data_IF_800704934790
#
_entry.id   IF_800704934790
#
_cell.length_a   1.000
_cell.length_b   1.000
_cell.length_c   1.000
_cell.angle_alpha   90.00
_cell.angle_beta   90.00
_cell.angle_gamma   90.00
#
_symmetry.space_group_name_H-M   'P 1'
#
loop_
_entity.id
_entity.type
_entity.pdbx_description
1 polymer ?
#
# COMPACT_ATOMS: atom_id res chain seq x y z
N UNK A 1 -26.20 -84.35 -30.68
CA UNK A 1 -25.43 -85.21 -29.02
C UNK A 1 -24.53 -83.97 -29.59
N UNK A 2 -24.35 -82.90 -28.11
CA UNK A 2 -23.82 -81.22 -28.36
C UNK A 2 -21.80 -82.37 -27.76
N UNK A 3 -21.27 -81.88 -27.33
CA UNK A 3 -20.70 -80.40 -26.66
C UNK A 3 -20.41 -79.08 -27.66
N UNK A 4 -20.39 -78.21 -27.72
CA UNK A 4 -20.98 -76.84 -26.76
C UNK A 4 -19.46 -76.00 -26.75
N UNK A 5 -20.18 -74.82 -27.12
CA UNK A 5 -18.92 -73.75 -27.56
C UNK A 5 -18.01 -73.87 -26.30
N UNK A 6 -16.48 -73.07 -26.50
CA UNK A 6 -15.68 -73.01 -25.37
C UNK A 6 -15.60 -70.89 -25.03
N UNK A 7 -16.46 -70.94 -24.09
CA UNK A 7 -16.85 -69.76 -23.93
C UNK A 7 -16.27 -69.55 -22.80
N UNK A 8 -14.64 -69.22 -22.44
CA UNK A 8 -13.48 -68.55 -22.21
C UNK A 8 -14.27 -67.61 -21.44
N UNK A 9 -14.71 -67.27 -20.30
CA UNK A 9 -15.69 -66.52 -19.61
C UNK A 9 -13.88 -65.97 -18.82
N UNK A 10 -13.41 -64.96 -18.94
CA UNK A 10 -12.06 -64.27 -18.35
C UNK A 10 -12.70 -63.92 -17.30
N UNK A 11 -12.69 -64.75 -15.87
CA UNK A 11 -12.85 -64.33 -14.59
C UNK A 11 -12.16 -63.09 -14.40
N UNK A 12 -12.55 -61.88 -14.19
CA UNK A 12 -11.40 -60.91 -14.00
C UNK A 12 -10.76 -61.17 -12.21
N UNK A 13 -10.00 -61.60 -12.37
CA UNK A 13 -9.15 -61.53 -10.65
C UNK A 13 -9.57 -60.49 -9.91
N UNK A 14 -9.76 -61.03 -8.66
CA UNK A 14 -10.10 -60.08 -7.87
C UNK A 14 -9.35 -58.69 -7.80
N UNK A 15 -9.12 -57.46 -7.41
CA UNK A 15 -8.30 -56.28 -7.64
C UNK A 15 -7.26 -56.32 -6.53
N UNK A 16 -6.67 -56.71 -6.56
CA UNK A 16 -5.43 -56.76 -4.99
C UNK A 16 -5.48 -55.52 -4.43
N UNK A 17 -4.79 -55.77 -2.79
CA UNK A 17 -5.26 -54.32 -2.15
C UNK A 17 -3.59 -53.72 -2.55
N UNK A 18 -2.99 -53.83 -3.47
CA UNK A 18 -1.81 -52.86 -3.83
C UNK A 18 -2.20 -52.01 -5.48
N UNK A 19 -3.44 -52.91 -6.42
CA UNK A 19 -3.98 -52.33 -7.41
C UNK A 19 -4.58 -51.13 -6.94
N UNK A 20 -5.67 -51.34 -5.63
CA UNK A 20 -6.94 -50.40 -5.21
C UNK A 20 -6.16 -49.35 -4.88
N UNK A 21 -4.96 -49.33 -3.58
CA UNK A 21 -4.13 -48.51 -3.33
C UNK A 21 -3.53 -47.56 -4.73
N UNK A 22 -2.68 -47.65 -5.11
CA UNK A 22 -2.30 -47.32 -6.50
C UNK A 22 -3.75 -46.70 -7.28
N UNK A 23 -4.30 -47.05 -7.71
CA UNK A 23 -5.64 -46.30 -8.35
C UNK A 23 -6.14 -44.83 -7.15
N UNK A 24 -6.17 -45.40 -5.89
CA UNK A 24 -6.33 -43.61 -5.14
C UNK A 24 -5.74 -43.00 -5.12
N UNK A 25 -4.31 -43.44 -5.29
CA UNK A 25 -2.86 -42.38 -4.99
C UNK A 25 -3.20 -41.94 -6.25
N UNK A 26 -3.48 -42.06 -7.52
CA UNK A 26 -3.45 -41.69 -9.04
C UNK A 26 -4.61 -41.18 -8.75
N UNK A 27 -5.45 -40.99 -8.41
CA UNK A 27 -6.84 -39.93 -8.19
C UNK A 27 -6.54 -39.23 -7.00
N UNK A 28 -5.72 -39.18 -6.37
CA UNK A 28 -5.73 -38.19 -5.15
C UNK A 28 -4.81 -37.18 -5.60
N UNK A 29 -3.63 -37.53 -5.43
CA UNK A 29 -2.51 -36.35 -6.40
C UNK A 29 -3.62 -35.60 -7.07
N UNK A 30 -4.17 -35.40 -8.56
CA UNK A 30 -4.45 -34.51 -9.56
C UNK A 30 -5.90 -33.78 -8.85
N UNK A 31 -6.44 -34.73 -7.84
CA UNK A 31 -7.36 -34.21 -7.29
C UNK A 31 -6.67 -32.94 -6.14
N UNK A 32 -5.43 -33.38 -5.23
CA UNK A 32 -4.92 -32.05 -4.66
C UNK A 32 -4.55 -31.33 -5.34
N UNK A 33 -3.80 -31.51 -6.35
CA UNK A 33 -2.89 -30.36 -7.52
C UNK A 33 -4.80 -29.60 -7.71
N UNK A 34 -5.64 -30.15 -8.34
CA UNK A 34 -6.82 -29.16 -8.39
C UNK A 34 -6.87 -28.51 -7.36
N UNK A 35 -7.23 -29.08 -5.92
CA UNK A 35 -7.40 -28.10 -5.27
C UNK A 35 -6.57 -26.94 -4.60
N UNK A 36 -5.69 -27.04 -4.79
CA UNK A 36 -4.45 -26.32 -4.58
C UNK A 36 -4.75 -24.85 -5.48
N UNK A 37 -4.59 -25.53 -6.97
CA UNK A 37 -5.04 -24.66 -8.26
C UNK A 37 -6.36 -24.05 -7.80
N UNK A 38 -7.28 -24.09 -6.85
CA UNK A 38 -8.58 -23.21 -6.63
C UNK A 38 -7.53 -22.00 -6.33
N UNK A 39 -7.99 -20.90 -7.38
CA UNK A 39 -7.58 -19.74 -7.02
C UNK A 39 -8.15 -19.27 -5.29
N UNK A 40 -7.46 -18.66 -4.53
CA UNK A 40 -7.58 -18.11 -3.36
C UNK A 40 -8.45 -16.61 -3.68
N UNK A 41 -9.36 -16.75 -2.61
CA UNK A 41 -9.96 -15.55 -3.21
C UNK A 41 -9.24 -14.17 -2.55
N UNK A 42 -8.92 -13.25 -3.67
CA UNK A 42 -8.04 -12.14 -3.88
C UNK A 42 -8.82 -11.22 -3.90
N UNK A 43 -9.10 -10.26 -2.87
CA UNK A 43 -9.86 -9.64 -3.11
C UNK A 43 -9.67 -8.23 -3.66
N UNK A 44 -10.00 -7.62 -4.77
CA UNK A 44 -9.73 -6.97 -5.25
C UNK A 44 -10.18 -5.47 -5.29
N UNK A 45 -8.87 -4.83 -4.89
CA UNK A 45 -9.58 -2.98 -4.39
C UNK A 45 -9.75 -2.26 -5.50
N UNK A 46 -10.46 -1.34 -5.69
CA UNK A 46 -10.26 -0.44 -6.63
C UNK A 46 -9.34 0.92 -6.39
N UNK A 47 -8.39 0.91 -7.42
CA UNK A 47 -7.37 1.66 -7.41
C UNK A 47 -7.87 3.21 -8.04
N UNK A 48 -7.84 3.97 -7.54
CA UNK A 48 -8.18 5.89 -7.92
C UNK A 48 -7.25 5.65 -9.24
N UNK A 49 -7.82 6.35 -10.42
CA UNK A 49 -7.24 6.92 -11.64
C UNK A 49 -8.35 7.92 -12.11
N UNK A 50 -7.41 8.69 -12.98
CA UNK A 50 -8.09 9.64 -13.61
C UNK A 50 -8.54 10.98 -12.82
N UNK A 51 -10.20 10.68 -13.17
CA UNK A 51 -10.79 11.71 -12.33
C UNK A 51 -10.64 11.41 -10.76
N UNK A 52 -11.27 10.37 -10.45
CA UNK A 52 -10.89 9.83 -9.19
C UNK A 52 -9.80 10.06 -8.39
N UNK A 53 -8.67 10.78 -8.74
CA UNK A 53 -7.36 10.60 -8.44
C UNK A 53 -7.98 11.93 -6.76
N UNK A 54 -7.14 12.05 -5.78
CA UNK A 54 -7.64 12.77 -5.17
C UNK A 54 -6.85 14.18 -5.12
N UNK A 55 -7.95 15.51 -4.63
CA UNK A 55 -7.73 16.24 -5.58
C UNK A 55 -6.81 17.22 -5.54
N UNK A 56 -6.52 17.01 -3.79
CA UNK A 56 -4.41 17.71 -3.85
C UNK A 56 -3.69 17.49 -4.55
N UNK A 57 -3.59 15.92 -5.05
CA UNK A 57 -2.58 15.42 -6.14
C UNK A 57 -2.95 15.79 -8.00
N UNK A 58 -4.56 16.29 -8.19
CA UNK A 58 -4.73 16.92 -9.57
C UNK A 58 -4.16 17.97 -9.09
N UNK A 59 -4.21 18.92 -7.77
CA UNK A 59 -3.60 20.17 -7.95
C UNK A 59 -1.94 20.52 -8.28
N UNK A 60 -1.53 19.51 -7.39
CA UNK A 60 -0.07 19.07 -7.26
C UNK A 60 0.44 19.03 -9.19
N UNK A 61 -0.36 18.50 -9.18
CA UNK A 61 -0.08 18.50 -11.20
C UNK A 61 0.78 19.45 -12.06
N UNK A 62 0.18 20.46 -11.43
CA UNK A 62 0.16 22.25 -12.24
C UNK A 62 1.22 23.11 -11.45
N UNK A 63 0.99 22.64 -9.93
CA UNK A 63 1.10 23.63 -9.11
C UNK A 63 2.64 23.87 -8.35
N UNK A 64 3.43 23.83 -7.56
CA UNK A 64 4.49 24.46 -6.75
C UNK A 64 5.45 24.09 -7.72
N UNK A 65 5.48 24.06 -8.83
CA UNK A 65 7.14 24.81 -9.52
C UNK A 65 7.90 23.16 -9.42
N UNK A 66 7.26 21.83 -9.75
CA UNK A 66 7.87 20.58 -9.45
C UNK A 66 9.60 20.75 -8.70
N UNK A 67 8.89 21.71 -7.04
CA UNK A 67 9.77 21.60 -5.73
C UNK A 67 9.25 19.89 -5.14
N UNK A 68 10.62 19.48 -4.16
CA UNK A 68 10.41 18.51 -3.34
C UNK A 68 9.14 18.34 -2.30
N UNK A 69 8.23 17.84 -1.92
CA UNK A 69 7.41 17.02 -0.82
C UNK A 69 7.69 16.78 -0.32
N UNK A 70 7.01 16.96 1.10
CA UNK A 70 6.72 16.03 2.34
C UNK A 70 5.31 15.26 2.37
N UNK A 71 4.89 14.40 2.60
CA UNK A 71 3.78 14.14 2.90
C UNK A 71 3.53 13.25 4.18
N UNK A 72 2.24 14.05 5.18
CA UNK A 72 2.24 13.72 6.26
C UNK A 72 0.88 12.86 6.75
N UNK A 73 0.45 12.20 7.26
CA UNK A 73 2.09 11.34 8.23
C UNK A 73 2.61 10.93 8.02
N UNK A 74 3.83 10.25 8.34
CA UNK A 74 5.70 9.88 7.98
C UNK A 74 4.91 8.23 9.12
N UNK A 75 5.32 7.07 8.01
CA UNK A 75 5.24 6.38 9.27
C UNK A 75 6.76 6.36 9.79
N UNK A 76 6.03 5.47 11.43
CA UNK A 76 7.09 5.82 12.52
C UNK A 76 6.92 5.49 13.47
N UNK A 77 7.50 3.68 13.35
CA UNK A 77 7.43 2.97 14.77
C UNK A 77 6.26 2.48 15.27
N UNK A 78 4.84 2.31 14.84
CA UNK A 78 3.64 1.68 15.65
C UNK A 78 2.81 3.22 15.84
N UNK A 79 2.50 3.96 15.02
CA UNK A 79 1.81 5.05 15.39
C UNK A 79 0.30 4.38 14.14
N UNK A 80 -0.69 5.03 14.21
CA UNK A 80 -1.68 3.57 13.12
C UNK A 80 -1.39 4.14 11.98
N UNK A 81 -0.60 5.24 11.12
CA UNK A 81 -0.24 5.34 10.10
C UNK A 81 1.19 4.08 10.01
N UNK A 82 0.92 2.76 9.42
CA UNK A 82 1.80 2.24 8.83
C UNK A 82 3.44 2.46 7.59
N UNK A 83 4.09 1.64 7.70
CA UNK A 83 5.06 1.82 6.12
C UNK A 83 4.32 1.37 4.90
N UNK A 84 3.56 0.10 5.08
CA UNK A 84 2.56 0.25 4.03
C UNK A 84 1.62 1.00 3.46
N UNK A 85 1.28 2.24 4.26
CA UNK A 85 -0.10 3.04 3.98
C UNK A 85 0.84 4.30 3.21
N UNK A 86 1.79 4.40 3.46
CA UNK A 86 3.05 5.61 2.52
C UNK A 86 3.40 4.53 0.86
N UNK A 87 2.70 3.45 0.57
CA UNK A 87 2.56 3.25 -0.46
C UNK A 87 1.79 4.12 -1.59
N UNK A 88 0.52 4.12 -0.95
CA UNK A 88 -0.34 5.09 -1.53
C UNK A 88 -0.15 6.70 -2.34
N UNK A 89 1.27 7.10 -1.48
CA UNK A 89 2.30 8.37 -1.66
C UNK A 89 3.05 8.23 -3.15
N UNK A 90 3.71 6.51 -3.24
CA UNK A 90 4.40 6.38 -4.39
C UNK A 90 3.22 6.07 -5.58
N UNK A 91 2.01 5.60 -5.01
CA UNK A 91 0.98 5.35 -6.34
C UNK A 91 0.78 6.90 -6.86
N UNK A 92 0.44 7.88 -6.11
CA UNK A 92 0.08 8.97 -6.58
C UNK A 92 1.14 10.05 -6.94
N UNK A 93 2.28 9.75 -6.59
CA UNK A 93 3.74 10.55 -6.91
C UNK A 93 3.49 10.24 -8.70
N UNK A 94 3.10 9.13 -9.62
CA UNK A 94 3.33 8.93 -10.68
C UNK A 94 2.30 10.25 -11.39
N UNK A 95 1.11 11.29 -10.49
CA UNK A 95 0.48 12.47 -11.48
C UNK A 95 0.88 13.39 -11.35
N UNK A 96 2.18 13.56 -10.25
CA UNK A 96 2.40 15.06 -10.58
C UNK A 96 3.93 14.98 -10.80
N UNK A 97 4.47 16.20 -11.25
CA UNK A 97 6.23 16.34 -11.25
C UNK A 97 6.99 16.36 -10.23
N UNK A 98 6.70 16.63 -8.85
CA UNK A 98 7.25 16.34 -7.66
C UNK A 98 8.08 15.51 -6.99
N UNK A 99 9.06 15.65 -7.09
CA UNK A 99 10.13 14.31 -5.77
C UNK A 99 9.52 14.51 -4.54
N UNK A 100 9.54 13.10 -4.12
CA UNK A 100 8.79 13.00 -2.75
C UNK A 100 9.77 12.34 -2.17
N UNK A 101 9.34 12.84 -0.25
CA UNK A 101 10.61 12.82 0.57
C UNK A 101 10.65 11.37 1.37
N UNK A 102 9.41 11.17 1.05
CA UNK A 102 8.77 9.88 2.03
C UNK A 102 8.03 9.01 1.21
N UNK A 103 7.82 8.00 1.22
CA UNK A 103 7.04 6.51 0.75
C UNK A 103 7.44 5.33 1.11
N UNK A 104 7.00 4.45 0.79
CA UNK A 104 7.25 2.81 0.74
C UNK A 104 8.49 2.37 0.04
N UNK A 105 9.41 1.65 0.63
CA UNK A 105 10.41 1.17 0.17
C UNK A 105 10.66 -0.48 0.91
N UNK A 106 11.14 -1.57 0.54
CA UNK A 106 11.84 -2.59 1.07
C UNK A 106 12.75 -2.26 2.16
N UNK A 107 13.76 -1.15 1.82
CA UNK A 107 14.69 -0.32 2.30
C UNK A 107 14.57 1.06 2.85
N UNK A 108 14.39 1.16 4.07
CA UNK A 108 14.33 2.40 4.74
C UNK A 108 15.15 2.96 5.78
N UNK A 109 15.99 3.41 4.60
CA UNK A 109 17.93 4.26 4.86
C UNK A 109 17.61 5.22 6.21
N UNK A 110 18.66 5.02 7.32
CA UNK A 110 19.02 5.81 8.66
C UNK A 110 17.99 7.17 8.99
N UNK A 111 18.43 8.22 7.34
CA UNK A 111 17.97 8.95 7.23
C UNK A 111 16.63 9.27 7.50
N UNK A 112 16.14 8.63 6.97
CA UNK A 112 14.13 8.47 6.23
C UNK A 112 13.89 8.11 7.82
N UNK A 113 14.39 7.83 8.88
CA UNK A 113 13.95 7.76 10.30
C UNK A 113 14.23 8.93 10.68
N UNK A 114 15.03 9.40 10.96
CA UNK A 114 15.35 10.72 11.41
C UNK A 114 14.30 11.69 10.91
N UNK A 115 14.39 11.91 9.82
CA UNK A 115 13.11 12.83 8.81
C UNK A 115 11.95 12.48 9.23
N UNK A 116 11.58 11.55 9.74
CA UNK A 116 10.15 10.79 10.34
C UNK A 116 9.81 11.56 11.46
N UNK A 117 10.99 10.76 12.59
CA UNK A 117 10.63 11.76 13.89
C UNK A 117 10.52 13.01 13.97
N UNK A 118 11.70 13.42 12.96
CA UNK A 118 11.72 15.14 13.19
C UNK A 118 10.17 15.45 12.78
N UNK A 119 9.72 15.19 11.64
CA UNK A 119 8.17 15.90 11.37
C UNK A 119 7.18 15.55 12.19
N UNK A 120 7.21 14.41 13.34
CA UNK A 120 6.27 14.27 13.82
C UNK A 120 5.93 15.54 15.12
N UNK A 121 6.83 16.39 15.21
CA UNK A 121 6.52 17.33 15.58
C UNK A 121 5.90 19.00 14.98
N UNK A 122 6.39 18.67 13.62
CA UNK A 122 5.81 19.53 12.36
C UNK A 122 4.34 20.43 13.16
N UNK A 123 4.64 21.46 12.62
CA UNK A 123 5.80 22.59 12.33
C UNK A 123 6.78 23.37 13.64
N UNK A 124 7.35 22.13 14.05
CA UNK A 124 8.44 22.56 15.13
C UNK A 124 9.40 23.68 14.46
N UNK A 125 10.66 24.23 15.31
CA UNK A 125 11.43 24.95 14.64
C UNK A 125 13.07 23.80 14.09
N UNK A 126 12.98 22.72 14.57
CA UNK A 126 13.99 21.89 14.36
C UNK A 126 13.35 21.33 13.01
N UNK A 127 11.63 20.57 12.71
CA UNK A 127 11.16 20.20 11.72
C UNK A 127 11.39 21.41 10.62
N UNK A 128 11.14 22.47 10.64
CA UNK A 128 10.96 23.70 9.89
C UNK A 128 12.68 23.80 9.49
N UNK A 129 13.60 24.05 10.51
CA UNK A 129 14.62 23.80 9.79
C UNK A 129 15.49 22.56 8.52
N UNK A 130 15.11 21.54 9.29
CA UNK A 130 15.30 20.52 8.77
C UNK A 130 14.90 20.28 7.25
N UNK A 131 13.55 20.86 7.37
CA UNK A 131 12.97 20.84 5.86
C UNK A 131 13.44 21.81 5.01
N UNK A 132 14.07 23.59 5.59
CA UNK A 132 14.91 24.55 4.97
C UNK A 132 16.14 23.89 4.60
N UNK A 133 16.70 23.18 5.34
CA UNK A 133 18.21 22.86 5.14
C UNK A 133 18.47 20.99 3.89
N UNK A 134 16.97 20.86 3.64
CA UNK A 134 17.49 19.47 2.40
C UNK A 134 16.22 20.38 1.28
N UNK A 135 16.27 21.65 1.21
CA UNK A 135 15.59 22.28 -0.04
C UNK A 135 13.95 21.52 -0.13
N UNK A 136 13.46 21.36 1.12
CA UNK A 136 12.04 20.82 0.97
C UNK A 136 11.03 21.94 0.86
N UNK A 137 10.00 22.25 -0.22
CA UNK A 137 9.40 23.37 0.33
C UNK A 137 8.30 23.39 0.66
N UNK A 138 7.97 22.42 0.23
CA UNK A 138 6.22 21.96 0.46
C UNK A 138 5.90 21.06 1.22
N UNK A 139 4.92 20.74 2.53
CA UNK A 139 4.20 20.10 2.78
C UNK A 139 2.96 19.42 3.05
N UNK A 140 2.72 18.26 2.45
CA UNK A 140 0.75 18.27 2.14
C UNK A 140 0.65 17.00 3.20
N UNK A 141 -0.28 17.88 4.18
CA UNK A 141 -1.03 17.19 5.29
C UNK A 141 -2.49 16.46 4.96
N UNK A 142 -2.46 15.15 5.74
CA UNK A 142 -3.69 14.58 5.01
C UNK A 142 -4.22 14.05 6.28
N UNK A 143 -5.05 14.95 7.06
CA UNK A 143 -5.67 15.00 8.13
C UNK A 143 -6.53 13.89 8.67
N UNK A 144 -7.19 13.45 7.55
CA UNK A 144 -7.74 12.28 7.84
C UNK A 144 -7.46 10.76 8.27
N UNK A 145 -6.17 10.64 7.46
CA UNK A 145 -5.21 9.75 8.59
C UNK A 145 -4.46 9.71 9.89
N UNK A 146 -4.80 10.96 10.73
CA UNK A 146 -4.73 10.83 11.90
C UNK A 146 -6.30 10.71 12.78
N UNK A 147 -5.87 10.46 14.27
CA UNK A 147 -6.62 10.62 14.85
C UNK A 147 -7.36 11.88 15.05
N UNK A 148 -8.86 11.89 15.42
CA UNK A 148 -9.50 13.19 15.79
C UNK A 148 -9.01 13.99 16.35
N UNK A 149 -8.79 14.11 17.43
CA UNK A 149 -7.76 15.05 18.93
C UNK A 149 -6.48 15.34 17.84
N UNK A 150 -5.88 14.25 17.29
CA UNK A 150 -4.01 14.55 16.74
C UNK A 150 -4.42 15.47 15.52
N UNK A 151 -5.35 15.18 14.52
CA UNK A 151 -6.07 16.00 13.51
C UNK A 151 -6.36 17.51 13.94
N UNK A 152 -7.05 17.68 15.31
CA UNK A 152 -7.12 18.95 15.43
C UNK A 152 -5.86 19.62 15.90
N UNK A 153 -5.28 19.02 16.67
CA UNK A 153 -4.06 19.97 17.39
C UNK A 153 -3.08 20.10 16.32
N UNK A 154 -2.69 19.07 15.01
CA UNK A 154 -1.58 19.73 14.28
C UNK A 154 -2.67 20.56 13.02
N UNK A 155 -3.87 20.57 12.83
CA UNK A 155 -4.32 22.22 12.20
C UNK A 155 -3.65 23.21 13.11
N UNK A 156 -4.57 23.01 14.36
CA UNK A 156 -4.43 24.22 14.92
C UNK A 156 -2.71 24.94 15.06
N UNK A 157 -1.84 23.83 15.23
CA UNK A 157 -0.20 24.48 14.73
C UNK A 157 -0.07 24.86 13.62
N UNK A 158 -0.53 24.21 12.38
CA UNK A 158 0.02 24.60 11.45
C UNK A 158 -0.72 25.85 10.72
N UNK A 159 -1.73 26.32 11.09
CA UNK A 159 -2.41 27.87 11.67
C UNK A 159 -2.31 29.15 12.26
N UNK A 160 -1.26 28.73 13.07
CA UNK A 160 -0.62 29.73 14.23
C UNK A 160 0.52 29.53 13.70
N UNK A 161 1.61 28.73 12.87
CA UNK A 161 2.89 28.71 12.48
C UNK A 161 2.88 29.99 11.60
N UNK A 162 3.68 31.17 11.43
CA UNK A 162 4.12 32.35 11.15
C UNK A 162 5.50 31.88 9.72
N UNK A 163 6.12 30.86 9.61
CA UNK A 163 6.99 30.20 8.76
C UNK A 163 5.88 29.56 7.76
N UNK A 164 4.96 29.32 7.82
CA UNK A 164 4.01 28.46 7.26
C UNK A 164 3.13 29.28 6.49
N UNK A 165 2.76 29.32 4.97
CA UNK A 165 1.99 29.20 4.28
C UNK A 165 1.24 28.34 3.36
N UNK A 166 -0.15 28.49 3.96
CA UNK A 166 -1.29 27.49 3.23
C UNK A 166 -1.54 27.69 1.40
N UNK A 167 -1.12 27.28 1.01
CA UNK A 167 -1.66 27.56 -0.27
C UNK A 167 -2.49 26.48 -1.16
N UNK A 168 -3.09 25.55 -0.24
CA UNK A 168 -4.40 24.92 -1.00
C UNK A 168 -5.03 23.98 0.10
N UNK A 169 -6.80 23.36 0.04
CA UNK A 169 -7.11 22.61 0.87
C UNK A 169 -8.13 22.35 -0.08
N UNK A 170 -8.24 21.21 0.59
CA UNK A 170 -9.33 20.14 -0.18
C UNK A 170 -9.76 18.83 0.58
N UNK A 171 -10.79 19.48 1.52
CA UNK A 171 -11.08 18.52 2.48
C UNK A 171 -10.26 18.69 3.75
N UNK A 172 -9.69 17.47 4.23
CA UNK A 172 -8.79 17.07 4.88
C UNK A 172 -7.46 17.62 4.32
N UNK A 173 -7.13 17.50 3.41
CA UNK A 173 -5.86 17.49 2.60
C UNK A 173 -5.32 19.46 2.52
N UNK A 174 -4.19 19.39 2.97
CA UNK A 174 -3.59 20.76 2.81
C UNK A 174 -2.29 20.69 2.19
N UNK A 175 -2.14 21.68 1.41
CA UNK A 175 -0.89 21.72 1.00
C UNK A 175 -0.36 23.33 1.81
N UNK A 176 1.04 23.08 2.48
CA UNK A 176 2.03 24.26 3.02
C UNK A 176 2.89 24.50 2.64
N UNK A 177 3.46 25.69 2.71
CA UNK A 177 5.03 26.18 1.60
C UNK A 177 5.49 26.50 2.88
N UNK A 178 6.63 25.95 3.43
CA UNK A 178 8.12 26.83 4.19
C UNK A 178 8.64 27.45 3.89
N UNK A 179 8.14 28.85 4.49
CA UNK A 179 9.15 30.56 4.66
C UNK A 179 10.20 30.40 4.47
#
# INVERSE_FOLDING_TARGET
PQPAQAEQRRAALPLSWGTLALRCVLMLIPCLLLLEAVPAYLPVTHVPTGSQIPAVYQWLASHGGQQPIAELPIANGNQGFTSKDEAWYDYYAIYHPHPIVNGWSGYRPPLTWQIAGLLQTFPSQESLHMLRSYHIHYVVVHLQLYSPDAASTLRARLEASPDLQRNAVFGSDSVWQVR
#
